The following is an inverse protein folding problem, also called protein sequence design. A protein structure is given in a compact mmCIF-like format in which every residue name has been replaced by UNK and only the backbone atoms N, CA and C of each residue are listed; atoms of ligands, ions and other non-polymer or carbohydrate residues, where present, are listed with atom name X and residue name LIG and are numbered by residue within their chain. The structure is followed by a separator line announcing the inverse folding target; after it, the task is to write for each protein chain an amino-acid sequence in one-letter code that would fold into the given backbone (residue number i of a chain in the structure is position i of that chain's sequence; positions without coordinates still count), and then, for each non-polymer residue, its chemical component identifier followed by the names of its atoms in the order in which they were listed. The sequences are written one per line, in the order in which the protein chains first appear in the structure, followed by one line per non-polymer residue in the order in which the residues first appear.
data_IF_052735697249
#
_entry.id   IF_052735697249
#
_cell.length_a   1.000
_cell.length_b   1.000
_cell.length_c   1.000
_cell.angle_alpha   90.00
_cell.angle_beta   90.00
_cell.angle_gamma   90.00
#
_symmetry.space_group_name_H-M   'P 1'
#
loop_
_entity.id
_entity.type
_entity.pdbx_description
1 polymer ?
#
# COMPACT_ATOMS: atom_id res chain seq x y z
N UNK A 1 -12.33 6.51 -13.76
CA UNK A 1 -10.41 6.33 -13.75
C UNK A 1 -10.02 5.88 -12.95
N UNK A 2 -9.06 5.21 -12.80
CA UNK A 2 -7.79 4.40 -11.91
C UNK A 2 -7.27 5.68 -11.29
N UNK A 3 -6.85 4.89 -10.28
CA UNK A 3 -4.68 5.62 -9.80
C UNK A 3 -3.46 4.77 -10.51
N UNK A 4 -2.82 5.96 -10.71
CA UNK A 4 -2.09 4.76 -11.31
C UNK A 4 -1.38 4.33 -9.87
N UNK A 5 -0.25 3.25 -9.78
CA UNK A 5 0.15 2.82 -8.56
C UNK A 5 2.00 2.45 -9.28
N UNK A 6 2.69 3.88 -8.36
CA UNK A 6 4.14 3.71 -9.15
C UNK A 6 5.01 2.85 -8.02
N UNK A 7 5.51 1.85 -8.11
CA UNK A 7 6.11 1.54 -6.96
C UNK A 7 7.80 1.42 -6.90
N UNK A 8 8.28 1.39 -5.83
CA UNK A 8 10.31 1.20 -5.59
C UNK A 8 10.31 0.33 -6.00
N UNK A 9 11.43 0.07 -6.38
CA UNK A 9 12.12 -1.37 -6.67
C UNK A 9 12.11 -2.01 -5.44
N UNK A 10 12.50 -1.42 -4.55
CA UNK A 10 12.13 -2.04 -3.07
C UNK A 10 11.33 -2.79 -2.93
N UNK A 11 9.81 -2.16 -3.10
CA UNK A 11 8.57 -2.26 -2.60
C UNK A 11 8.20 -3.99 -3.82
N UNK A 12 8.67 -3.71 -4.98
CA UNK A 12 8.53 -4.93 -6.20
C UNK A 12 9.06 -6.20 -5.34
N UNK A 13 10.50 -5.99 -4.86
CA UNK A 13 11.38 -7.00 -4.53
C UNK A 13 11.10 -7.40 -3.12
N UNK A 14 10.18 -6.91 -2.16
CA UNK A 14 9.73 -7.20 -1.29
C UNK A 14 7.92 -8.01 -1.71
N UNK A 15 7.33 -7.65 -2.66
CA UNK A 15 6.12 -9.01 -2.99
C UNK A 15 7.15 -9.97 -3.40
N UNK A 16 7.56 -9.83 -4.28
CA UNK A 16 8.25 -11.03 -4.80
C UNK A 16 8.65 -12.13 -3.80
N UNK A 17 9.68 -11.78 -3.29
CA UNK A 17 9.96 -12.47 -1.62
C UNK A 17 8.69 -12.97 -0.95
N UNK A 18 7.77 -11.97 -0.48
CA UNK A 18 6.60 -12.20 0.20
C UNK A 18 5.65 -13.24 -0.36
N UNK A 19 5.75 -13.22 -1.82
CA UNK A 19 4.90 -14.19 -2.94
C UNK A 19 5.31 -15.51 -2.82
N UNK A 20 6.97 -15.74 -2.57
CA UNK A 20 7.69 -17.14 -2.10
C UNK A 20 7.20 -17.58 -0.73
N UNK A 21 7.30 -16.74 -0.24
CA UNK A 21 7.39 -16.98 1.70
C UNK A 21 5.59 -17.13 2.28
N UNK A 22 5.00 -16.39 1.79
CA UNK A 22 3.61 -16.41 2.54
C UNK A 22 2.50 -15.96 1.26
N UNK A 23 2.24 -16.82 0.45
CA UNK A 23 1.14 -16.00 -0.09
C UNK A 23 -0.41 -15.63 0.03
N UNK A 24 -0.78 -16.29 1.30
CA UNK A 24 -2.29 -15.91 1.82
C UNK A 24 -1.88 -14.11 2.08
N UNK A 25 -0.57 -13.56 3.25
CA UNK A 25 -0.19 -12.37 2.88
C UNK A 25 -0.32 -11.44 1.39
N UNK A 26 0.24 -12.05 0.89
CA UNK A 26 0.96 -11.55 -0.41
C UNK A 26 -0.58 -11.08 -1.36
N UNK A 27 -1.61 -12.30 -1.42
CA UNK A 27 -2.71 -12.08 -1.99
C UNK A 27 -3.75 -10.92 -1.25
N UNK A 28 -3.15 -11.09 0.08
CA UNK A 28 -4.03 -9.40 0.90
C UNK A 28 -3.65 -8.28 0.22
N UNK A 29 -2.04 -8.23 0.21
CA UNK A 29 -1.75 -6.99 0.29
C UNK A 29 -2.02 -6.54 -1.34
N UNK A 30 -2.15 -7.39 -2.33
CA UNK A 30 -2.25 -7.66 -3.84
C UNK A 30 -3.78 -6.61 -3.96
N UNK A 31 -4.60 -7.15 -2.46
CA UNK A 31 -5.96 -6.67 -2.88
C UNK A 31 -6.02 -5.24 -2.32
N UNK A 32 -5.18 -4.84 -1.02
CA UNK A 32 -5.13 -3.34 -0.59
C UNK A 32 -4.83 -2.28 -1.97
N UNK A 33 -3.58 -2.74 -2.29
CA UNK A 33 -3.22 -1.99 -3.67
C UNK A 33 -4.49 -1.97 -4.80
N UNK A 34 -5.29 -2.99 -5.16
CA UNK A 34 -6.15 -2.72 -5.89
C UNK A 34 -7.59 -1.75 -5.51
N UNK A 35 -7.61 -1.98 -3.95
CA UNK A 35 -8.60 -0.92 -3.44
C UNK A 35 -8.01 0.65 -3.70
N UNK A 36 -6.69 0.38 -3.43
CA UNK A 36 -6.43 1.48 -3.54
C UNK A 36 -6.20 1.93 -4.59
N UNK A 37 -5.58 1.19 -6.29
CA UNK A 37 -5.56 2.06 -7.17
C UNK A 37 -7.40 2.44 -7.88
N UNK A 38 -8.26 1.91 -7.36
CA UNK A 38 -9.57 2.20 -7.31
C UNK A 38 -9.76 3.75 -6.89
N UNK A 39 -9.61 3.88 -5.31
CA UNK A 39 -10.40 4.81 -4.51
C UNK A 39 -9.15 5.88 -4.83
N UNK A 40 -7.82 5.62 -4.19
CA UNK A 40 -7.16 7.15 -4.45
C UNK A 40 -7.20 7.56 -3.10
N UNK A 41 -7.21 9.10 -2.99
CA UNK A 41 -7.63 9.51 -1.97
C UNK A 41 -8.91 9.74 -0.69
N UNK A 42 -9.73 8.72 -1.71
CA UNK A 42 -11.22 8.48 -1.22
C UNK A 42 -11.17 7.21 -0.30
N UNK A 43 -9.83 6.81 -0.23
CA UNK A 43 -9.33 5.09 0.49
C UNK A 43 -9.07 5.70 1.70
N UNK A 44 -9.19 5.28 2.71
CA UNK A 44 -9.02 5.79 4.30
C UNK A 44 -9.36 4.64 5.39
N UNK A 45 -9.54 5.25 6.59
CA UNK A 45 -9.32 3.90 7.45
C UNK A 45 -10.11 2.92 7.51
N UNK A 46 -10.35 1.53 7.48
CA UNK A 46 -9.19 1.20 8.06
C UNK A 46 -8.22 0.61 6.96
N UNK A 47 -8.13 0.17 5.93
CA UNK A 47 -7.23 0.25 4.93
C UNK A 47 -6.00 1.54 4.46
N UNK A 48 -6.03 2.73 4.86
CA UNK A 48 -5.15 3.57 5.22
C UNK A 48 -5.43 4.41 6.06
N UNK A 49 -3.79 4.89 6.89
CA UNK A 49 -3.87 6.22 7.25
C UNK A 49 -2.34 7.13 7.21
N UNK A 50 -2.60 8.75 7.64
CA UNK A 50 -1.27 9.11 7.66
C UNK A 50 -0.56 8.85 8.82
N UNK A 51 1.06 8.77 7.89
CA UNK A 51 2.00 8.70 8.79
C UNK A 51 2.27 10.10 9.82
N UNK A 52 2.01 9.94 10.68
CA UNK A 52 2.71 11.23 11.65
C UNK A 52 3.93 11.57 12.02
N UNK A 53 4.76 12.64 12.16
CA UNK A 53 6.43 12.74 12.19
C UNK A 53 6.76 12.21 10.73
N UNK A 54 6.15 11.97 9.54
CA UNK A 54 7.15 11.82 8.86
C UNK A 54 7.63 13.17 8.47
N UNK A 55 9.07 13.25 7.44
CA UNK A 55 9.94 14.16 7.02
C UNK A 55 9.03 14.50 5.92
N UNK A 56 7.92 13.53 5.19
CA UNK A 56 7.25 13.40 4.13
C UNK A 56 5.91 14.42 4.67
N UNK A 57 5.08 15.42 4.47
CA UNK A 57 4.02 15.68 5.42
C UNK A 57 2.78 15.01 4.88
N UNK A 58 2.65 14.71 3.68
CA UNK A 58 1.66 13.28 3.05
C UNK A 58 1.92 12.11 2.89
N UNK A 59 2.82 11.62 3.90
CA UNK A 59 3.52 10.43 3.73
C UNK A 59 1.50 9.43 4.39
N UNK A 60 1.65 8.31 3.89
CA UNK A 60 0.78 7.52 4.00
C UNK A 60 0.99 5.78 4.39
N UNK A 61 0.14 4.93 4.83
CA UNK A 61 0.26 3.64 5.39
C UNK A 61 -0.51 3.18 4.57
N UNK A 62 -0.93 2.28 3.74
CA UNK A 62 -1.15 1.04 3.50
C UNK A 62 -1.25 -0.19 4.45
N UNK A 63 -2.34 0.06 4.90
CA UNK A 63 -2.77 -1.94 6.03
C UNK A 63 -3.86 -2.76 5.39
N UNK A 64 -3.03 -3.49 4.75
CA UNK A 64 -3.91 -4.52 4.44
C UNK A 64 -4.24 -5.60 5.33
N UNK A 65 -4.95 -6.38 5.26
CA UNK A 65 -5.49 -7.40 6.23
C UNK A 65 -4.45 -8.01 6.50
N UNK A 66 -4.75 -8.87 7.90
CA UNK A 66 -4.01 -9.85 8.56
C UNK A 66 -3.78 -11.14 8.34
N UNK A 67 -3.30 -12.33 7.94
CA UNK A 67 -3.86 -13.20 8.52
C UNK A 67 -3.64 -14.15 9.96
N UNK A 68 -3.11 -12.91 10.94
CA UNK A 68 -3.27 -13.26 12.53
C UNK A 68 -1.60 -12.98 12.71
N UNK A 69 -0.70 -13.64 11.64
CA UNK A 69 0.76 -13.89 12.26
C UNK A 69 1.66 -12.90 11.81
N UNK A 70 0.99 -11.42 10.73
CA UNK A 70 1.41 -11.04 10.41
C UNK A 70 1.12 -9.60 10.26
N UNK A 71 1.96 -8.19 10.31
CA UNK A 71 1.53 -6.76 10.28
C UNK A 71 2.20 -5.97 9.00
N UNK A 72 1.50 -6.36 7.89
CA UNK A 72 2.15 -5.68 6.53
C UNK A 72 1.71 -4.20 6.88
N UNK A 73 2.76 -2.67 6.71
CA UNK A 73 2.72 -1.42 6.22
C UNK A 73 3.25 -1.50 5.11
N UNK A 74 2.68 -0.92 4.05
CA UNK A 74 3.06 0.13 2.80
C UNK A 74 3.21 1.37 3.45
N UNK A 75 4.32 1.95 3.01
CA UNK A 75 4.31 3.36 2.51
C UNK A 75 4.19 4.10 1.28
N UNK A 76 3.24 5.12 1.39
CA UNK A 76 3.03 6.00 0.01
C UNK A 76 2.34 7.23 -0.24
N UNK A 77 2.77 7.67 -1.06
CA UNK A 77 2.21 9.14 -1.09
C UNK A 77 1.26 9.06 -2.71
N UNK A 78 0.56 10.35 -2.43
CA UNK A 78 -1.00 10.32 -3.78
C UNK A 78 0.09 11.93 -3.59
N UNK A 79 0.70 11.62 -5.27
CA UNK A 79 0.82 12.66 -6.12
C UNK A 79 -0.99 13.63 -6.44
N UNK A 80 -0.19 15.08 -7.16
CA UNK A 80 -1.41 15.44 -7.85
C UNK A 80 -1.29 15.07 -9.38
N UNK A 81 -1.11 14.00 -9.94
CA UNK A 81 -1.39 13.93 -10.92
C UNK A 81 -1.48 12.53 -11.47
N UNK A 82 -2.72 11.91 -10.24
CA UNK A 82 -3.18 10.31 -9.78
C UNK A 82 -2.26 9.36 -9.53
N UNK A 83 -1.03 9.90 -9.27
CA UNK A 83 -0.44 8.67 -8.87
C UNK A 83 -0.17 8.35 -7.12
N UNK A 84 -0.42 6.82 -6.76
CA UNK A 84 -0.10 6.50 -5.57
C UNK A 84 1.49 5.78 -6.04
N UNK A 85 2.30 6.67 -4.95
CA UNK A 85 4.16 6.43 -5.15
C UNK A 85 4.98 5.62 -4.03
#
# INVERSE_FOLDING_TARGET
MEWEILMTTQVEEFLDDLYQSDRDCHRLVNQAILVLERNGPAEGRPLVDTVTASRISNMKELRPPSTGHSEIRILFVLDPWRSAV
#
